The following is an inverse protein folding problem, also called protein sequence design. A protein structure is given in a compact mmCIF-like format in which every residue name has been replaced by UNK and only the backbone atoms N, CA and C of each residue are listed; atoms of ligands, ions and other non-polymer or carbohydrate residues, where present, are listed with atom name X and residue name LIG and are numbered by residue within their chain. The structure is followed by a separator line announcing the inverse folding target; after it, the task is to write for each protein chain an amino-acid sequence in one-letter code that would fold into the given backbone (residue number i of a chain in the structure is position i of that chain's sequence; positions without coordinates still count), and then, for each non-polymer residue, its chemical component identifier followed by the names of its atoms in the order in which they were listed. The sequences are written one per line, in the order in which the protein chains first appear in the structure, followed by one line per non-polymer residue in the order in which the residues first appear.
data_IF_577551975348
#
_entry.id   IF_577551975348
#
_cell.length_a   1.000
_cell.length_b   1.000
_cell.length_c   1.000
_cell.angle_alpha   90.00
_cell.angle_beta   90.00
_cell.angle_gamma   90.00
#
_symmetry.space_group_name_H-M   'P 1'
#
loop_
_entity.id
_entity.type
_entity.pdbx_description
1 polymer ?
#
# COMPACT_ATOMS: atom_id res chain seq x y z
N UNK A 1 66.19 -17.19 10.00
CA UNK A 1 65.12 -17.42 10.94
C UNK A 1 63.86 -16.14 10.29
N UNK A 2 63.56 -16.94 9.13
CA UNK A 2 62.27 -16.15 8.62
C UNK A 2 60.78 -16.54 9.22
N UNK A 3 60.43 -15.93 10.00
CA UNK A 3 59.18 -15.76 10.89
C UNK A 3 57.92 -15.37 10.01
N UNK A 4 57.50 -16.62 9.10
CA UNK A 4 56.26 -16.43 8.12
C UNK A 4 55.37 -15.73 9.10
N UNK A 5 54.88 -14.31 9.00
CA UNK A 5 53.69 -14.05 9.72
C UNK A 5 52.45 -14.88 8.78
N UNK A 6 52.03 -15.32 9.65
CA UNK A 6 50.32 -16.12 9.11
C UNK A 6 49.60 -14.95 8.76
N UNK A 7 48.92 -14.87 7.53
CA UNK A 7 47.81 -13.95 7.10
C UNK A 7 46.72 -14.46 7.82
N UNK A 8 46.55 -13.15 9.05
CA UNK A 8 45.31 -12.93 9.93
C UNK A 8 44.47 -13.10 8.86
N UNK A 9 43.72 -14.05 8.56
CA UNK A 9 42.00 -14.05 7.91
C UNK A 9 41.36 -12.70 8.51
N UNK A 10 41.46 -11.57 8.09
CA UNK A 10 40.59 -10.37 8.11
C UNK A 10 38.95 -10.91 7.73
N UNK A 11 38.35 -11.84 8.47
CA UNK A 11 36.94 -12.02 8.51
C UNK A 11 36.46 -10.39 8.13
N UNK A 12 36.19 -9.88 7.15
CA UNK A 12 35.55 -8.62 6.43
C UNK A 12 33.97 -9.40 7.09
N UNK A 13 33.78 -8.98 7.85
CA UNK A 13 32.09 -9.27 8.08
C UNK A 13 32.12 -8.41 7.32
N UNK A 14 31.25 -8.96 6.39
CA UNK A 14 30.10 -8.00 5.61
C UNK A 14 29.67 -6.94 6.44
N UNK A 15 29.50 -5.40 6.65
CA UNK A 15 28.78 -4.56 7.12
C UNK A 15 27.63 -4.85 6.44
N UNK A 16 27.03 -5.40 6.94
CA UNK A 16 25.39 -5.18 6.22
C UNK A 16 25.04 -3.82 5.80
N UNK A 17 25.40 -3.75 4.49
CA UNK A 17 25.35 -1.80 4.21
C UNK A 17 23.73 -1.72 5.11
N UNK A 18 23.34 -0.97 5.97
CA UNK A 18 22.13 -0.20 6.74
C UNK A 18 21.59 -0.27 5.29
N UNK A 19 20.23 -0.40 4.46
CA UNK A 19 19.87 -0.07 3.46
C UNK A 19 19.00 0.99 3.80
N UNK A 20 19.14 2.02 3.44
CA UNK A 20 18.59 3.91 4.35
C UNK A 20 17.67 3.85 2.63
N UNK A 21 17.44 3.39 1.55
CA UNK A 21 16.23 3.19 0.67
C UNK A 21 15.65 2.34 0.04
N UNK A 22 14.28 2.51 0.02
CA UNK A 22 13.12 1.42 0.05
C UNK A 22 13.41 0.70 -1.61
N UNK A 23 14.06 1.17 -2.42
CA UNK A 23 14.10 0.98 -4.13
C UNK A 23 15.89 -0.27 -4.20
N UNK A 24 16.69 0.07 -2.87
CA UNK A 24 17.70 -0.69 -2.63
C UNK A 24 17.16 -2.09 -1.90
N UNK A 25 16.30 -1.84 -0.97
CA UNK A 25 15.50 -3.12 -0.48
C UNK A 25 14.51 -3.77 -1.53
N UNK A 26 13.88 -3.14 -2.40
CA UNK A 26 13.03 -3.73 -3.33
C UNK A 26 14.25 -4.52 -4.27
N UNK A 27 15.20 -4.16 -4.62
CA UNK A 27 16.07 -4.71 -5.44
C UNK A 27 16.49 -5.58 -4.88
N UNK A 28 17.06 -6.00 -3.69
CA UNK A 28 17.46 -7.15 -3.50
C UNK A 28 16.66 -8.51 -2.92
N UNK A 29 15.36 -8.15 -2.90
CA UNK A 29 14.08 -9.22 -2.64
C UNK A 29 14.39 -10.53 -4.01
N UNK A 30 14.32 -11.64 -3.02
CA UNK A 30 14.26 -12.71 -3.66
C UNK A 30 12.83 -13.02 -3.95
N UNK A 31 12.59 -13.01 -5.44
CA UNK A 31 11.31 -13.03 -5.80
C UNK A 31 11.06 -12.79 -7.22
N UNK A 32 10.14 -13.24 -7.79
CA UNK A 32 9.55 -13.68 -9.13
C UNK A 32 8.57 -12.45 -9.47
N UNK A 33 8.13 -11.87 -8.57
CA UNK A 33 6.80 -10.91 -8.44
C UNK A 33 7.07 -9.99 -9.03
N UNK A 34 6.46 -9.76 -10.23
CA UNK A 34 6.61 -8.49 -11.58
C UNK A 34 6.36 -7.28 -11.22
N UNK A 35 5.72 -7.11 -9.65
CA UNK A 35 5.26 -5.55 -8.94
C UNK A 35 6.67 -5.58 -8.79
N UNK A 36 8.19 -5.86 -8.57
CA UNK A 36 9.29 -5.78 -7.95
C UNK A 36 9.74 -4.40 -9.27
N UNK A 37 9.83 -5.52 -10.42
CA UNK A 37 10.38 -5.07 -11.88
C UNK A 37 9.86 -3.54 -11.92
N UNK A 38 8.19 -3.71 -12.13
CA UNK A 38 7.65 -2.31 -12.46
C UNK A 38 8.04 -1.22 -11.46
N UNK A 39 8.09 -1.48 -10.03
CA UNK A 39 8.28 -0.47 -8.93
C UNK A 39 9.97 0.09 -9.58
N UNK A 40 10.73 -1.11 -9.77
CA UNK A 40 12.32 -0.48 -9.80
C UNK A 40 12.11 0.70 -11.03
N UNK A 41 11.75 -0.11 -12.13
CA UNK A 41 11.96 0.37 -13.46
C UNK A 41 11.30 2.09 -13.73
N UNK A 42 10.14 2.66 -13.04
CA UNK A 42 9.35 3.21 -12.39
C UNK A 42 9.72 4.69 -11.22
N UNK A 43 11.12 4.48 -11.14
CA UNK A 43 11.48 4.69 -9.34
C UNK A 43 11.97 5.92 -9.57
N UNK A 44 12.37 6.63 -10.40
CA UNK A 44 12.37 7.55 -10.73
C UNK A 44 11.01 8.81 -10.87
N UNK A 45 10.12 8.36 -11.44
CA UNK A 45 8.80 8.82 -11.89
C UNK A 45 8.25 8.66 -10.25
N UNK A 46 8.03 7.93 -9.25
CA UNK A 46 7.63 7.78 -8.16
C UNK A 46 8.30 8.35 -7.10
N UNK A 47 6.96 9.19 -6.92
CA UNK A 47 7.25 10.08 -5.59
C UNK A 47 7.24 9.47 -4.34
N UNK A 48 8.35 9.05 -3.98
CA UNK A 48 8.49 8.11 -2.77
C UNK A 48 9.57 8.45 -1.77
N UNK A 49 9.52 8.62 -0.41
CA UNK A 49 10.56 9.25 0.57
C UNK A 49 10.71 7.87 1.57
N UNK A 50 11.80 6.79 1.85
CA UNK A 50 12.43 6.54 2.35
C UNK A 50 12.38 6.76 4.25
N UNK A 51 11.48 7.02 5.03
CA UNK A 51 12.05 7.49 6.37
C UNK A 51 12.42 7.22 7.40
N UNK A 52 13.87 7.25 6.89
CA UNK A 52 14.92 6.75 8.06
C UNK A 52 16.18 7.35 8.30
N UNK A 53 17.12 7.71 9.04
CA UNK A 53 17.95 8.08 9.10
C UNK A 53 17.80 9.49 9.63
N UNK A 54 18.55 10.38 8.78
CA UNK A 54 18.63 11.45 8.98
C UNK A 54 17.45 12.28 7.97
N UNK A 55 17.04 11.55 6.66
CA UNK A 55 15.69 11.98 6.58
C UNK A 55 14.18 11.97 7.29
N UNK A 56 14.18 10.86 8.29
CA UNK A 56 13.47 11.02 9.63
C UNK A 56 13.54 11.99 10.55
N UNK A 57 14.59 12.18 10.83
CA UNK A 57 15.22 13.60 12.06
C UNK A 57 15.06 14.96 11.10
N UNK A 58 15.26 15.05 9.82
CA UNK A 58 14.75 16.19 8.98
C UNK A 58 12.74 16.04 8.82
N UNK A 59 12.46 15.32 8.69
CA UNK A 59 10.91 15.75 8.60
C UNK A 59 10.22 15.98 9.82
N UNK A 60 11.11 15.58 11.02
CA UNK A 60 10.42 15.25 12.64
C UNK A 60 10.68 16.87 12.89
N UNK A 61 11.96 17.52 12.57
CA UNK A 61 12.14 18.95 12.95
C UNK A 61 11.30 19.84 11.73
N UNK A 62 11.15 19.64 10.27
CA UNK A 62 10.34 20.27 9.69
C UNK A 62 9.47 20.91 10.22
N UNK A 63 9.16 22.67 10.40
CA UNK A 63 8.21 23.68 10.30
C UNK A 63 6.65 22.90 9.36
N UNK A 64 7.12 22.88 8.17
CA UNK A 64 6.00 22.48 7.26
C UNK A 64 4.80 21.05 7.64
N UNK A 65 4.84 20.48 8.76
CA UNK A 65 4.17 19.27 8.91
C UNK A 65 3.68 19.51 9.90
N UNK A 66 2.33 19.35 9.98
CA UNK A 66 1.78 19.22 11.29
C UNK A 66 1.85 17.90 12.23
N UNK A 67 1.29 17.96 13.51
CA UNK A 67 1.36 16.68 14.78
C UNK A 67 0.86 15.25 14.01
N UNK A 68 0.05 15.75 12.90
CA UNK A 68 -0.04 14.02 12.75
C UNK A 68 0.92 13.67 11.72
N UNK A 69 0.93 14.23 11.06
CA UNK A 69 2.19 13.50 10.07
C UNK A 69 3.54 13.21 10.91
N UNK A 70 3.74 13.97 11.76
CA UNK A 70 4.93 13.65 12.70
C UNK A 70 4.84 12.61 13.46
N UNK A 71 3.39 12.45 13.79
CA UNK A 71 3.53 11.21 14.73
C UNK A 71 2.88 9.75 13.91
N UNK A 72 2.80 9.75 12.93
CA UNK A 72 3.14 8.71 11.79
C UNK A 72 4.71 8.76 11.34
N UNK A 73 5.25 10.10 11.33
CA UNK A 73 6.63 9.54 11.30
C UNK A 73 7.38 8.75 12.63
N UNK A 74 7.02 8.95 13.78
CA UNK A 74 7.27 8.56 14.65
C UNK A 74 6.90 6.72 14.67
N UNK A 75 6.07 6.48 14.36
CA UNK A 75 5.17 5.19 14.19
C UNK A 75 6.53 4.52 13.60
N UNK A 76 6.83 4.96 12.94
CA UNK A 76 7.76 4.05 11.81
C UNK A 76 7.06 3.52 10.35
N UNK A 77 5.55 3.37 10.69
CA UNK A 77 4.97 2.92 9.77
C UNK A 77 4.92 3.85 8.26
N UNK A 78 4.86 2.93 7.40
CA UNK A 78 4.32 3.68 6.41
C UNK A 78 2.95 4.38 5.95
N UNK A 79 3.00 5.66 5.24
CA UNK A 79 2.03 6.03 4.79
C UNK A 79 1.49 7.16 3.53
N UNK A 80 0.90 7.48 2.90
CA UNK A 80 1.00 8.36 1.84
C UNK A 80 -0.04 10.13 2.35
N UNK A 81 0.79 10.86 1.68
CA UNK A 81 0.38 12.14 2.43
C UNK A 81 1.00 13.52 1.11
N UNK A 82 -0.41 13.90 0.61
CA UNK A 82 -0.22 14.95 0.02
C UNK A 82 0.33 13.99 -1.68
N UNK A 83 0.05 13.04 -1.82
CA UNK A 83 0.34 11.97 -2.71
C UNK A 83 2.03 11.89 -3.06
N UNK A 84 2.12 12.17 -1.86
CA UNK A 84 3.85 11.34 -1.36
C UNK A 84 4.07 10.08 -0.96
N UNK A 85 4.43 8.91 -1.50
CA UNK A 85 4.59 8.07 0.15
C UNK A 85 5.64 8.07 0.65
N UNK A 86 4.93 7.81 1.65
CA UNK A 86 6.35 7.69 3.16
C UNK A 86 6.32 6.29 3.49
N UNK A 87 7.26 5.41 2.98
CA UNK A 87 8.17 4.11 3.58
C UNK A 87 8.55 4.52 5.21
N UNK A 88 8.02 3.95 5.96
CA UNK A 88 8.31 3.56 6.97
C UNK A 88 9.50 2.78 7.82
N UNK A 89 10.83 3.27 8.67
CA UNK A 89 11.80 2.86 8.73
C UNK A 89 11.52 1.36 8.92
N UNK A 90 10.10 0.38 9.57
CA UNK A 90 9.95 -0.78 9.93
C UNK A 90 10.21 -1.70 8.29
N UNK A 91 9.64 -1.00 7.51
CA UNK A 91 9.30 -1.70 6.20
C UNK A 91 10.56 -1.93 5.36
N UNK A 92 11.82 -0.56 5.60
CA UNK A 92 12.93 -0.68 4.65
C UNK A 92 13.95 -1.26 6.21
N UNK A 93 13.39 -2.07 6.89
CA UNK A 93 14.26 -3.02 7.88
C UNK A 93 13.42 -3.99 7.80
N UNK A 94 13.05 -4.73 6.39
CA UNK A 94 12.25 -5.51 6.64
C UNK A 94 11.62 -6.35 7.50
N UNK A 95 10.48 -6.10 8.35
CA UNK A 95 9.62 -6.15 9.67
C UNK A 95 8.39 -5.46 8.65
N UNK A 96 7.61 -6.41 8.57
CA UNK A 96 6.08 -6.16 8.48
C UNK A 96 5.16 -5.33 9.34
N UNK A 97 4.33 -4.17 8.78
CA UNK A 97 4.28 -3.30 9.91
C UNK A 97 2.73 -3.90 10.29
N UNK A 98 2.37 -4.91 9.54
CA UNK A 98 1.03 -5.40 10.35
C UNK A 98 1.14 -5.96 11.54
N UNK A 99 2.46 -6.89 11.52
CA UNK A 99 2.30 -7.96 12.23
C UNK A 99 4.04 -7.93 13.28
N UNK A 100 4.55 -6.77 12.74
CA UNK A 100 5.98 -6.37 13.78
C UNK A 100 6.88 -7.55 13.51
N UNK A 101 6.75 -9.03 12.69
CA UNK A 101 7.50 -9.80 12.36
C UNK A 101 8.47 -9.59 11.17
N UNK A 102 9.63 -10.30 10.63
CA UNK A 102 10.42 -10.28 9.62
C UNK A 102 9.01 -10.81 8.57
N UNK A 103 9.20 -9.29 7.61
CA UNK A 103 8.93 -9.51 6.44
C UNK A 103 8.30 -10.57 4.89
N UNK A 104 8.08 -11.20 4.48
CA UNK A 104 8.59 -11.69 3.29
C UNK A 104 8.74 -10.93 2.11
N UNK A 105 9.29 -11.16 0.90
CA UNK A 105 9.65 -10.44 -0.05
C UNK A 105 8.38 -9.48 -0.51
N UNK A 106 7.06 -10.50 -0.81
CA UNK A 106 5.78 -10.05 -0.94
C UNK A 106 5.21 -9.16 -0.16
N UNK A 107 5.37 -9.66 1.35
CA UNK A 107 4.55 -8.41 1.77
C UNK A 107 5.22 -7.14 2.13
N UNK A 108 6.82 -6.73 1.27
CA UNK A 108 7.08 -5.76 1.40
C UNK A 108 6.57 -5.14 0.18
N UNK A 109 5.95 -5.87 -0.96
CA UNK A 109 5.62 -5.99 -2.20
C UNK A 109 4.49 -4.80 -1.96
N UNK A 110 3.28 -5.98 -1.74
CA UNK A 110 1.97 -5.51 -0.92
C UNK A 110 2.11 -4.48 -0.05
N UNK A 111 2.83 -4.05 0.80
CA UNK A 111 2.53 -2.60 1.62
C UNK A 111 3.22 -1.34 0.37
N UNK A 112 4.17 -1.58 -0.50
CA UNK A 112 4.70 -0.59 -1.09
C UNK A 112 3.54 -0.33 -2.05
N UNK A 113 3.05 -1.35 -2.75
CA UNK A 113 2.18 -1.45 -3.92
C UNK A 113 0.84 -0.05 -2.87
N UNK A 114 0.38 -1.22 -1.92
CA UNK A 114 -1.08 -0.40 -1.18
C UNK A 114 -0.66 1.47 -0.81
N UNK A 115 0.85 1.74 -0.51
CA UNK A 115 1.04 3.22 -0.52
C UNK A 115 0.84 4.29 -1.56
N UNK A 116 1.58 3.25 -2.56
CA UNK A 116 1.49 3.90 -4.17
C UNK A 116 -0.31 3.72 -4.41
N UNK A 117 -1.13 3.16 -4.07
CA UNK A 117 -2.46 2.97 -5.25
C UNK A 117 -3.32 4.67 -4.02
N UNK A 118 -3.03 4.51 -2.58
CA UNK A 118 -3.62 5.49 -1.98
C UNK A 118 -2.92 6.94 -2.46
N UNK A 119 -1.94 6.94 -3.41
CA UNK A 119 -1.11 8.16 -3.58
C UNK A 119 -2.01 8.19 -5.54
N UNK A 120 -2.06 7.27 -5.63
CA UNK A 120 -2.49 7.49 -7.04
C UNK A 120 -4.41 7.91 -7.45
N UNK A 121 -5.11 7.03 -6.39
CA UNK A 121 -6.25 6.96 -6.25
C UNK A 121 -7.70 7.84 -5.13
N UNK A 122 -6.65 8.19 -4.40
CA UNK A 122 -7.34 8.83 -2.88
C UNK A 122 -8.31 10.02 -3.56
N UNK A 123 -7.52 11.14 -4.07
CA UNK A 123 -7.83 12.28 -4.47
C UNK A 123 -9.32 11.77 -5.45
N UNK A 124 -9.14 10.53 -6.45
CA UNK A 124 -10.16 10.69 -7.46
C UNK A 124 -11.52 10.10 -6.74
N UNK A 125 -11.01 8.94 -5.46
CA UNK A 125 -11.93 8.81 -4.69
C UNK A 125 -12.83 9.77 -4.08
N UNK A 126 -12.79 11.09 -3.25
CA UNK A 126 -12.57 12.13 -2.66
C UNK A 126 -13.58 12.55 -3.75
N UNK A 127 -13.02 13.14 -4.50
CA UNK A 127 -13.97 14.16 -5.66
C UNK A 127 -15.15 13.27 -6.26
N UNK A 128 -15.19 12.21 -7.11
CA UNK A 128 -16.19 11.09 -7.57
C UNK A 128 -17.32 10.61 -6.72
N UNK A 129 -17.21 10.28 -5.30
CA UNK A 129 -17.89 9.21 -4.25
C UNK A 129 -19.36 9.62 -4.00
N UNK A 130 -19.65 11.18 -4.91
CA UNK A 130 -20.70 11.59 -5.34
C UNK A 130 -21.30 11.94 -6.41
N UNK A 131 -20.34 11.31 -7.97
CA UNK A 131 -20.19 11.39 -8.82
C UNK A 131 -20.40 10.36 -9.49
N UNK A 132 -18.91 10.06 -10.51
CA UNK A 132 -19.08 8.70 -11.34
C UNK A 132 -19.10 7.43 -10.52
N UNK A 133 -18.55 7.35 -9.42
CA UNK A 133 -18.04 6.26 -8.55
C UNK A 133 -19.59 6.11 -7.32
N UNK A 134 -20.46 7.33 -7.08
CA UNK A 134 -21.53 6.78 -6.34
C UNK A 134 -22.24 5.57 -5.67
N UNK A 135 -22.63 4.63 -6.72
CA UNK A 135 -23.36 3.75 -6.71
C UNK A 135 -22.34 2.69 -5.57
N UNK A 136 -21.23 2.54 -6.30
CA UNK A 136 -19.98 1.54 -5.62
C UNK A 136 -19.34 2.18 -4.47
N UNK A 137 -19.55 3.55 -4.00
CA UNK A 137 -19.58 4.13 -2.95
C UNK A 137 -20.67 4.02 -1.53
N UNK A 138 -21.62 4.20 -2.29
CA UNK A 138 -22.86 3.70 -1.30
C UNK A 138 -23.04 2.24 -1.42
N UNK A 139 -22.96 1.06 -2.05
CA UNK A 139 -22.85 -0.09 -2.12
C UNK A 139 -21.87 -0.77 -0.98
N UNK A 140 -20.74 -0.32 -0.98
CA UNK A 140 -19.96 -0.55 -0.31
C UNK A 140 -20.23 -0.14 1.09
N UNK A 141 -20.57 0.97 1.59
CA UNK A 141 -21.09 1.52 2.57
C UNK A 141 -21.94 0.71 3.41
N UNK A 142 -23.01 0.07 2.11
CA UNK A 142 -24.18 -0.41 3.05
C UNK A 142 -23.88 -1.83 3.39
N UNK A 143 -22.87 -2.42 2.62
CA UNK A 143 -21.93 -3.67 3.13
C UNK A 143 -21.70 -3.48 4.41
N UNK A 144 -20.57 -2.94 4.53
CA UNK A 144 -19.73 -2.55 5.97
C UNK A 144 -20.75 -2.02 7.16
N UNK A 145 -21.88 -1.39 7.07
CA UNK A 145 -22.80 -1.13 7.62
C UNK A 145 -23.74 -2.12 8.26
N UNK A 146 -23.67 -3.56 7.44
CA UNK A 146 -24.36 -4.76 7.86
C UNK A 146 -23.56 -5.91 9.27
N UNK A 147 -22.47 -5.56 8.81
CA UNK A 147 -21.63 -6.21 9.77
C UNK A 147 -21.70 -5.32 10.73
N UNK A 148 -22.01 -6.18 12.26
CA UNK A 148 -22.32 -5.68 13.09
C UNK A 148 -20.92 -6.13 14.56
N UNK A 149 -20.89 -5.46 15.46
CA UNK A 149 -20.29 -5.55 16.41
C UNK A 149 -19.98 -7.22 16.91
N UNK A 150 -20.85 -7.92 16.80
CA UNK A 150 -21.27 -9.83 17.48
C UNK A 150 -20.73 -10.69 16.06
N UNK A 151 -20.68 -9.28 14.77
CA UNK A 151 -19.96 -10.31 13.29
C UNK A 151 -18.51 -10.63 13.78
N UNK A 152 -17.88 -11.73 14.47
CA UNK A 152 -17.00 -12.10 14.00
C UNK A 152 -15.94 -12.89 13.46
N UNK A 153 -14.82 -12.19 13.06
CA UNK A 153 -13.94 -12.81 12.17
C UNK A 153 -13.41 -14.08 12.22
N UNK A 154 -13.77 -14.93 11.62
CA UNK A 154 -13.70 -16.43 10.99
C UNK A 154 -11.81 -16.90 11.98
N UNK A 155 -12.30 -18.04 12.37
CA UNK A 155 -11.16 -18.48 12.97
C UNK A 155 -9.88 -18.81 12.03
N UNK A 156 -9.90 -19.27 10.72
CA UNK A 156 -9.59 -19.61 9.24
C UNK A 156 -8.54 -18.58 9.42
N UNK A 157 -9.03 -16.89 9.37
CA UNK A 157 -8.57 -16.03 8.72
C UNK A 157 -7.24 -15.39 9.33
N UNK A 158 -6.19 -15.02 8.17
CA UNK A 158 -4.72 -15.01 9.15
C UNK A 158 -4.58 -13.48 9.57
N UNK A 159 -3.22 -13.57 10.50
CA UNK A 159 -3.37 -12.84 11.57
C UNK A 159 -3.46 -11.27 10.85
N UNK A 160 -2.82 -11.45 9.27
CA UNK A 160 -2.41 -10.43 8.64
C UNK A 160 -4.07 -9.71 8.12
N UNK A 161 -4.50 -10.62 7.54
CA UNK A 161 -6.02 -10.46 7.14
C UNK A 161 -6.91 -9.81 7.94
N UNK A 162 -6.83 -10.36 8.93
CA UNK A 162 -7.59 -9.83 10.81
C UNK A 162 -7.53 -8.52 10.63
N UNK A 163 -6.02 -8.00 11.09
CA UNK A 163 -5.69 -6.92 10.84
C UNK A 163 -6.08 -5.43 10.03
N UNK A 164 -6.34 -6.15 8.84
CA UNK A 164 -6.63 -5.39 7.62
C UNK A 164 -8.17 -5.34 8.13
N UNK A 165 -8.97 -6.49 7.90
CA UNK A 165 -10.14 -6.46 8.16
C UNK A 165 -11.09 -5.39 9.17
N UNK A 166 -10.36 -5.26 10.62
CA UNK A 166 -10.53 -4.65 11.78
C UNK A 166 -10.44 -3.27 12.00
N UNK A 167 -8.89 -2.74 10.78
CA UNK A 167 -8.45 -1.50 10.61
C UNK A 167 -9.71 -0.73 9.48
N UNK A 168 -10.22 -1.47 8.15
CA UNK A 168 -11.68 -0.83 7.09
C UNK A 168 -13.02 -0.66 8.25
N UNK A 169 -13.12 -1.63 9.20
CA UNK A 169 -13.97 -1.42 10.03
C UNK A 169 -14.15 -0.59 10.69
N UNK A 170 -13.05 0.12 11.31
CA UNK A 170 -12.53 1.10 12.08
C UNK A 170 -12.55 2.31 11.53
N UNK A 171 -12.50 2.65 10.06
CA UNK A 171 -12.70 3.85 9.28
C UNK A 171 -14.34 3.57 8.69
N UNK A 172 -14.97 2.46 8.73
CA UNK A 172 -16.33 2.33 8.72
C UNK A 172 -17.22 3.78 9.08
N UNK A 173 -17.64 4.50 8.12
CA UNK A 173 -18.47 6.18 8.38
C UNK A 173 -18.04 6.76 8.34
N UNK A 174 -16.53 7.18 7.94
CA UNK A 174 -15.48 8.49 8.00
C UNK A 174 -15.97 9.30 7.18
N UNK A 175 -16.41 10.34 7.05
CA UNK A 175 -16.59 11.54 6.26
C UNK A 175 -16.03 11.50 4.89
N UNK A 176 -14.75 11.13 4.62
CA UNK A 176 -13.75 11.41 3.81
C UNK A 176 -13.76 10.02 2.76
N UNK A 177 -14.54 8.85 2.55
CA UNK A 177 -14.86 7.52 2.24
C UNK A 177 -13.46 6.81 2.73
N UNK A 178 -12.71 7.31 4.18
CA UNK A 178 -11.58 5.79 4.20
C UNK A 178 -11.66 4.40 4.11
N UNK A 179 -12.69 4.71 4.79
CA UNK A 179 -12.62 2.75 4.51
C UNK A 179 -13.14 2.06 2.71
N UNK A 180 -13.49 2.67 2.17
CA UNK A 180 -13.16 2.80 0.87
C UNK A 180 -11.76 2.53 0.04
N UNK A 181 -11.38 3.49 0.23
CA UNK A 181 -9.67 4.28 0.22
C UNK A 181 -8.67 2.62 0.39
N UNK A 182 -9.00 2.20 1.58
CA UNK A 182 -8.18 1.21 2.44
C UNK A 182 -8.87 -0.18 1.98
N UNK A 183 -10.28 -0.19 1.30
CA UNK A 183 -10.22 -1.18 0.31
C UNK A 183 -9.46 -1.52 -0.90
N UNK A 184 -9.59 0.17 -1.44
CA UNK A 184 -9.12 -0.43 -2.86
C UNK A 184 -7.34 -0.64 -2.76
N UNK A 185 -7.04 -0.01 -1.56
CA UNK A 185 -5.20 0.11 -1.46
C UNK A 185 -5.02 -1.91 -1.40
N UNK A 186 -6.16 -2.23 -0.39
CA UNK A 186 -5.55 -3.78 0.17
C UNK A 186 -5.91 -4.70 -1.08
N UNK A 187 -6.54 -4.25 -2.12
CA UNK A 187 -6.89 -4.92 -3.25
C UNK A 187 -5.88 -4.99 -3.92
N UNK A 188 -4.89 -4.51 -3.91
CA UNK A 188 -3.28 -4.56 -4.04
C UNK A 188 -2.31 -5.51 -3.51
N UNK A 189 -2.73 -6.12 -2.01
CA UNK A 189 -2.13 -6.67 -1.16
C UNK A 189 -2.24 -8.04 -1.49
N UNK A 190 -1.84 -8.96 -2.40
CA UNK A 190 -1.73 -9.73 -3.32
C UNK A 190 -1.63 -11.02 -2.23
N UNK A 191 -1.08 -10.79 -0.89
CA UNK A 191 -1.10 -11.96 0.39
C UNK A 191 -2.06 -11.77 0.99
N UNK A 192 -3.10 -10.78 0.93
CA UNK A 192 -4.11 -10.95 2.00
C UNK A 192 -5.78 -10.11 1.29
N UNK A 193 -5.51 -10.12 0.05
CA UNK A 193 -6.57 -9.18 -0.42
C UNK A 193 -7.75 -9.90 -1.04
N UNK A 194 -7.79 -11.35 -1.12
CA UNK A 194 -8.91 -12.08 -1.36
C UNK A 194 -9.26 -12.28 -0.35
N UNK A 195 -8.57 -12.94 1.30
CA UNK A 195 -9.22 -13.35 2.24
C UNK A 195 -10.02 -12.17 2.93
N UNK A 196 -9.27 -10.85 2.31
CA UNK A 196 -10.34 -9.48 3.10
C UNK A 196 -11.37 -9.61 2.91
N UNK A 197 -11.41 -9.14 1.37
CA UNK A 197 -12.87 -9.15 0.69
C UNK A 197 -13.82 -10.20 0.75
N UNK A 198 -13.38 -11.61 1.04
CA UNK A 198 -14.66 -12.60 1.15
C UNK A 198 -15.10 -12.21 2.45
N UNK A 199 -13.85 -12.83 3.23
CA UNK A 199 -14.51 -12.60 5.12
C UNK A 199 -15.22 -11.06 5.28
N UNK A 200 -15.04 -10.04 5.05
CA UNK A 200 -16.05 -8.87 4.97
C UNK A 200 -17.24 -8.82 4.56
N UNK A 201 -17.27 -9.57 2.87
CA UNK A 201 -18.53 -10.23 2.43
C UNK A 201 -19.70 -11.38 3.28
N UNK A 202 -18.91 -12.08 3.79
CA UNK A 202 -19.26 -13.56 4.69
C UNK A 202 -19.28 -12.48 6.13
N UNK A 203 -19.22 -11.56 6.64
CA UNK A 203 -19.45 -11.15 8.02
C UNK A 203 -20.68 -10.22 7.72
N UNK A 204 -20.97 -9.64 6.13
CA UNK A 204 -21.88 -8.65 6.03
C UNK A 204 -22.98 -9.75 5.62
N UNK A 205 -23.11 -10.97 5.29
CA UNK A 205 -23.96 -12.13 5.34
C UNK A 205 -24.06 -12.27 3.70
N UNK A 206 -23.67 -12.00 3.10
CA UNK A 206 -23.35 -11.96 2.15
C UNK A 206 -23.22 -13.37 0.95
N UNK A 207 -23.76 -14.34 0.09
CA UNK A 207 -23.60 -15.75 -0.07
C UNK A 207 -22.57 -16.01 -1.07
N UNK A 208 -22.84 -14.68 -2.34
CA UNK A 208 -21.94 -14.65 -3.06
C UNK A 208 -20.93 -13.94 -2.82
N UNK A 209 -20.08 -15.06 -3.90
CA UNK A 209 -18.49 -14.60 -3.24
C UNK A 209 -18.13 -13.59 -4.54
N UNK A 210 -17.28 -12.25 -4.35
CA UNK A 210 -16.25 -11.34 -4.90
C UNK A 210 -17.59 -10.02 -4.81
N UNK A 211 -18.12 -9.87 -4.62
CA UNK A 211 -19.24 -8.78 -4.11
C UNK A 211 -18.31 -7.40 -4.40
N UNK A 212 -17.47 -7.15 -3.20
CA UNK A 212 -16.95 -6.65 -2.87
C UNK A 212 -15.45 -6.56 -3.78
N UNK A 213 -15.11 -7.73 -4.14
CA UNK A 213 -14.09 -7.31 -5.22
C UNK A 213 -14.93 -6.66 -6.47
N UNK A 214 -15.60 -7.25 -7.15
CA UNK A 214 -16.26 -6.63 -8.54
C UNK A 214 -16.51 -4.93 -7.92
N UNK A 215 -17.09 -4.70 -6.52
CA UNK A 215 -17.14 -3.23 -6.94
C UNK A 215 -15.96 -2.22 -6.57
N UNK A 216 -15.23 -2.55 -6.01
CA UNK A 216 -13.60 -2.39 -6.18
C UNK A 216 -13.29 -2.20 -7.32
N UNK A 217 -13.37 -3.38 -8.56
CA UNK A 217 -12.70 -2.96 -9.60
C UNK A 217 -13.67 -2.25 -10.43
N UNK A 218 -15.03 -2.18 -10.08
CA UNK A 218 -15.67 -1.36 -11.15
C UNK A 218 -14.86 0.20 -10.95
N UNK A 219 -15.19 0.34 -9.35
CA UNK A 219 -14.37 2.20 -8.80
C UNK A 219 -13.02 2.11 -9.70
N UNK A 220 -12.29 1.33 -9.12
CA UNK A 220 -10.90 1.45 -9.98
C UNK A 220 -10.94 1.73 -11.85
N UNK A 221 -11.77 0.57 -12.83
CA UNK A 221 -11.96 1.35 -13.43
C UNK A 221 -12.58 2.34 -13.94
N UNK A 222 -13.09 3.24 -12.96
CA UNK A 222 -13.39 4.30 -13.10
C UNK A 222 -12.37 5.38 -13.02
N UNK A 223 -12.29 4.87 -12.13
CA UNK A 223 -11.06 6.44 -11.83
C UNK A 223 -9.57 6.27 -12.90
N UNK A 224 -9.81 4.97 -13.60
CA UNK A 224 -8.78 4.72 -14.48
C UNK A 224 -9.50 5.89 -15.54
N UNK A 225 -10.35 5.45 -16.22
CA UNK A 225 -10.87 5.90 -17.28
C UNK A 225 -11.28 7.61 -17.17
N UNK A 226 -11.23 8.34 -16.25
CA UNK A 226 -11.25 9.77 -15.51
C UNK A 226 -9.63 10.23 -15.75
N UNK A 227 -8.66 9.74 -15.17
CA UNK A 227 -7.44 9.73 -15.16
C UNK A 227 -6.85 9.94 -17.07
N UNK A 228 -7.67 9.27 -17.84
CA UNK A 228 -7.09 8.53 -19.02
C UNK A 228 -7.93 10.05 -19.86
N UNK A 229 -9.16 10.81 -19.62
CA UNK A 229 -9.89 11.33 -20.00
C UNK A 229 -9.51 12.77 -19.46
N UNK A 230 -8.54 12.83 -18.62
CA UNK A 230 -8.12 14.77 -18.25
C UNK A 230 -7.07 15.13 -19.04
N UNK A 231 -6.91 16.22 -19.68
CA UNK A 231 -6.08 16.65 -20.24
C UNK A 231 -4.77 17.25 -19.16
N UNK A 232 -3.35 16.48 -20.29
CA UNK A 232 -2.13 16.56 -18.99
C UNK A 232 -2.20 17.90 -18.93
N UNK A 233 -2.54 18.60 -19.09
CA UNK A 233 -1.83 20.36 -18.95
C UNK A 233 -3.18 20.50 -17.42
N UNK A 234 -4.24 19.66 -17.04
CA UNK A 234 -4.82 19.82 -15.93
C UNK A 234 -4.54 18.61 -15.12
N UNK A 235 -3.46 17.76 -15.52
CA UNK A 235 -3.14 16.94 -14.63
C UNK A 235 -1.78 16.98 -13.99
N UNK A 236 -1.20 18.00 -14.77
CA UNK A 236 0.40 18.87 -13.97
C UNK A 236 -0.23 19.32 -12.85
N UNK A 237 -1.02 20.30 -12.25
CA UNK A 237 -1.32 21.08 -11.44
C UNK A 237 -2.04 19.99 -10.44
N UNK A 238 -2.34 18.85 -10.53
CA UNK A 238 -2.27 18.27 -9.44
C UNK A 238 -1.16 16.98 -8.39
N UNK A 239 -0.27 17.16 -9.10
CA UNK A 239 1.12 16.30 -9.20
C UNK A 239 1.39 15.40 -10.58
N UNK A 240 2.79 15.24 -10.81
CA UNK A 240 3.18 14.12 -11.90
C UNK A 240 2.54 12.79 -11.93
N UNK A 241 1.07 12.86 -12.54
CA UNK A 241 0.55 11.64 -12.19
C UNK A 241 0.19 10.98 -13.15
N UNK A 242 0.81 11.39 -14.89
CA UNK A 242 1.05 10.82 -16.00
C UNK A 242 2.14 9.66 -15.56
N UNK A 243 3.07 9.78 -14.95
CA UNK A 243 4.09 8.77 -14.64
C UNK A 243 3.61 7.66 -13.82
N UNK A 244 2.83 7.96 -12.93
CA UNK A 244 2.20 7.18 -12.00
C UNK A 244 1.02 6.14 -12.26
N UNK A 245 -0.07 7.21 -13.72
CA UNK A 245 -0.93 6.53 -13.85
C UNK A 245 -0.59 5.41 -14.81
N UNK A 246 0.38 5.53 -15.27
CA UNK A 246 0.82 4.45 -16.51
C UNK A 246 1.67 3.15 -15.53
N UNK A 247 2.20 3.80 -14.52
CA UNK A 247 2.99 2.71 -13.61
C UNK A 247 2.01 1.55 -12.95
N UNK A 248 1.16 2.66 -12.35
CA UNK A 248 0.23 1.76 -11.70
C UNK A 248 -1.27 0.83 -12.33
N UNK A 249 -1.18 0.68 -13.87
CA UNK A 249 -1.47 0.62 -14.82
C UNK A 249 -1.05 -0.87 -15.12
N UNK A 250 0.55 -0.79 -15.28
CA UNK A 250 1.31 -1.85 -15.42
C UNK A 250 1.29 -2.94 -14.33
N UNK A 251 1.30 -2.28 -12.85
CA UNK A 251 1.35 -3.24 -12.09
C UNK A 251 -0.01 -3.94 -11.52
N UNK A 252 -0.89 -3.33 -12.43
CA UNK A 252 -2.51 -3.96 -11.98
C UNK A 252 -2.66 -4.75 -13.21
N UNK A 253 -1.93 -4.49 -14.44
CA UNK A 253 -2.12 -6.02 -15.83
C UNK A 253 -1.39 -7.18 -15.23
N UNK A 254 -0.64 -6.86 -14.80
CA UNK A 254 0.24 -7.84 -14.19
C UNK A 254 -0.59 -8.77 -12.79
N UNK A 255 -1.56 -8.32 -12.20
CA UNK A 255 -2.17 -8.68 -11.28
C UNK A 255 -2.81 -9.23 -11.30
N UNK A 256 -3.11 -11.05 -11.46
CA UNK A 256 -3.59 -11.92 -12.02
C UNK A 256 -5.12 -11.37 -11.14
N UNK A 257 -5.57 -10.89 -10.55
CA UNK A 257 -6.45 -10.94 -9.56
C UNK A 257 -8.00 -10.00 -9.88
N UNK A 258 -7.47 -9.48 -11.54
CA UNK A 258 -8.70 -9.16 -11.85
C UNK A 258 -9.39 -10.30 -13.14
N UNK A 259 -8.56 -11.20 -13.27
CA UNK A 259 -9.25 -11.98 -14.20
C UNK A 259 -9.38 -13.34 -13.80
N UNK A 260 -9.25 -13.57 -12.26
CA UNK A 260 -9.55 -14.96 -12.14
C UNK A 260 -10.49 -14.91 -11.02
N UNK A 261 -11.61 -14.35 -10.55
CA UNK A 261 -12.53 -14.50 -9.76
C UNK A 261 -13.62 -14.50 -10.74
#
# INVERSE_FOLDING_TARGET
NTVEAKPEEVKAAAVKKIKDNIFDVISDLDTLDERKNDILINKDNLKVVSVVGSTKDDLLKSKEFGKEFKDRVKSGTSFTYNGTVYIGEKTVKGIDEITGKKATAEQILDLVSHELEHAAVDTYIDNEASGAIKREVSTINTILNRITPESKVGNGVSPRARQRIQYVLSKRGSSNNQAIKELVAISQEDTVAAEVLNELNRMAGIKTGGVLSKLISNIWNKVKELMQSTPIDTLLDYTDVDSLSVDIESIRQQSRWVEGI
#
